data_IF_740170703398
#
_entry.id   IF_740170703398
#
_cell.length_a   1.000
_cell.length_b   1.000
_cell.length_c   1.000
_cell.angle_alpha   90.00
_cell.angle_beta   90.00
_cell.angle_gamma   90.00
#
_symmetry.space_group_name_H-M   'P 1'
#
loop_
_entity.id
_entity.type
_entity.pdbx_description
1 polymer ?
#
# COMPACT_ATOMS: atom_id res chain seq x y z
N UNK A 1 -0.37 5.20 -0.25
CA UNK A 1 -1.08 4.21 -0.23
C UNK A 1 -1.79 4.01 -1.59
N UNK A 2 -1.29 2.75 -2.53
CA UNK A 2 -2.38 2.98 -3.84
C UNK A 2 -2.73 1.37 -4.31
N UNK A 3 -3.63 1.41 -4.75
CA UNK A 3 -4.53 -0.14 -4.63
C UNK A 3 -3.89 -0.55 -6.47
N UNK A 4 -3.87 -1.79 -6.47
CA UNK A 4 -3.82 -2.26 -7.95
C UNK A 4 -4.50 -3.47 -8.04
N UNK A 5 -5.59 -3.68 -8.60
CA UNK A 5 -5.74 -4.75 -9.02
C UNK A 5 -5.39 -5.87 -10.28
N UNK A 6 -4.61 -6.47 -10.31
CA UNK A 6 -4.38 -7.86 -11.53
C UNK A 6 -5.41 -8.61 -11.76
N UNK A 7 -6.23 -9.04 -11.60
CA UNK A 7 -6.71 -9.65 -12.14
C UNK A 7 -8.20 -9.83 -10.58
N UNK A 8 -9.34 -10.97 -11.02
CA UNK A 8 -10.38 -11.50 -10.00
C UNK A 8 -9.92 -11.49 -8.59
N UNK A 9 -8.67 -12.23 -8.55
CA UNK A 9 -8.80 -12.70 -7.22
C UNK A 9 -7.23 -12.03 -6.29
N UNK A 10 -6.37 -11.13 -7.06
CA UNK A 10 -5.30 -10.42 -6.38
C UNK A 10 -4.99 -9.22 -6.47
N UNK A 11 -4.69 -8.89 -5.47
CA UNK A 11 -4.50 -7.00 -4.90
C UNK A 11 -2.80 -6.67 -5.36
N UNK A 12 -2.61 -5.39 -5.33
CA UNK A 12 -1.24 -5.10 -4.78
C UNK A 12 -1.78 -4.00 -3.99
N UNK A 13 -0.99 -4.03 -3.00
CA UNK A 13 -1.18 -2.71 -1.66
C UNK A 13 0.23 -1.98 -2.32
N UNK A 14 0.34 -0.91 -2.45
CA UNK A 14 1.66 -0.29 -2.78
C UNK A 14 1.46 0.77 -2.13
N UNK A 15 2.72 0.72 -0.83
CA UNK A 15 2.87 1.63 -0.15
C UNK A 15 4.61 2.93 -0.50
N UNK A 16 4.23 4.02 -0.37
CA UNK A 16 5.28 4.64 -0.42
C UNK A 16 5.69 5.82 0.62
N UNK A 17 6.79 5.60 1.33
CA UNK A 17 7.13 6.42 2.39
C UNK A 17 8.45 7.06 2.11
N UNK A 18 8.73 8.11 2.52
CA UNK A 18 9.64 9.30 2.62
C UNK A 18 10.64 8.79 3.18
N UNK A 19 10.97 7.73 4.22
CA UNK A 19 11.99 7.16 4.83
C UNK A 19 11.60 5.78 5.16
N UNK A 20 12.96 5.06 5.18
CA UNK A 20 12.36 3.38 5.68
C UNK A 20 12.70 3.42 7.06
N UNK A 21 11.26 3.33 7.77
CA UNK A 21 11.27 3.21 9.37
C UNK A 21 11.22 2.19 9.50
N UNK A 22 11.62 1.61 11.12
CA UNK A 22 10.75 0.01 11.18
C UNK A 22 9.60 0.06 11.48
N UNK A 23 9.14 1.21 12.36
CA UNK A 23 7.54 1.32 12.87
C UNK A 23 6.80 1.66 11.98
N UNK A 24 7.27 2.13 10.14
CA UNK A 24 6.31 2.51 8.64
C UNK A 24 6.45 0.74 8.42
N UNK A 25 7.08 -0.26 8.94
CA UNK A 25 7.33 -1.52 8.32
C UNK A 25 5.99 -1.81 8.95
N UNK A 26 6.22 -2.29 10.64
CA UNK A 26 5.41 -2.85 11.14
C UNK A 26 3.96 -2.32 11.22
N UNK A 27 3.75 -1.16 10.71
CA UNK A 27 2.50 -0.79 10.72
C UNK A 27 1.74 -1.05 9.00
N UNK A 28 2.60 -1.39 8.14
CA UNK A 28 2.33 -2.03 6.62
C UNK A 28 1.91 -3.29 6.67
N UNK A 29 2.70 -4.03 7.69
CA UNK A 29 2.51 -5.30 7.85
C UNK A 29 1.29 -5.63 8.77
N UNK A 30 0.87 -4.80 9.75
CA UNK A 30 -0.53 -5.18 10.22
C UNK A 30 -1.52 -4.79 9.25
N UNK A 31 -1.51 -3.39 8.55
CA UNK A 31 -2.37 -2.92 7.19
C UNK A 31 -2.68 -3.84 6.48
N UNK A 32 -1.67 -5.03 5.97
CA UNK A 32 -1.85 -6.15 5.06
C UNK A 32 -2.48 -7.24 5.56
N UNK A 33 -2.60 -7.64 6.46
CA UNK A 33 -3.11 -8.37 7.19
C UNK A 33 -4.66 -8.17 7.91
N UNK A 34 -4.82 -6.87 8.04
CA UNK A 34 -6.37 -6.01 8.44
C UNK A 34 -6.90 -6.50 7.14
N UNK A 35 -6.49 -5.61 6.21
CA UNK A 35 -7.00 -6.06 4.73
C UNK A 35 -7.42 -7.36 4.07
N UNK A 36 -6.38 -8.41 4.54
CA UNK A 36 -6.57 -9.83 3.45
C UNK A 36 -8.07 -10.04 4.71
N UNK A 37 -7.98 -9.82 5.95
CA UNK A 37 -9.00 -10.72 6.91
C UNK A 37 -10.56 -9.93 6.68
N UNK A 38 -10.31 -8.87 6.30
CA UNK A 38 -12.15 -8.08 6.08
C UNK A 38 -12.39 -8.63 4.52
N UNK A 39 -11.91 -9.39 3.79
CA UNK A 39 -12.14 -9.95 2.49
C UNK A 39 -13.30 -10.87 2.87
N UNK A 40 -14.13 -10.92 1.99
CA UNK A 40 -15.58 -11.87 2.01
C UNK A 40 -14.53 -13.08 1.34
N UNK A 41 -13.93 -13.43 0.63
CA UNK A 41 -12.96 -14.68 -0.33
C UNK A 41 -11.29 -14.24 0.38
N UNK A 42 -10.85 -15.33 -0.09
CA UNK A 42 -9.18 -15.88 0.13
C UNK A 42 -9.39 -14.60 -1.34
N UNK A 43 -8.32 -13.63 -1.60
CA UNK A 43 -7.81 -12.86 -2.41
C UNK A 43 -6.01 -13.19 -1.91
N UNK A 44 -5.14 -13.01 -2.91
CA UNK A 44 -4.05 -12.50 -3.00
C UNK A 44 -3.01 -11.48 -2.82
N UNK A 45 -2.71 -11.20 -1.62
CA UNK A 45 -2.53 -9.84 -1.46
C UNK A 45 -0.82 -9.51 -1.39
N UNK A 46 -0.15 -8.75 -2.22
CA UNK A 46 0.99 -8.37 -2.77
C UNK A 46 0.97 -7.01 -2.39
N UNK A 47 2.34 -7.01 -0.72
CA UNK A 47 2.78 -5.62 -0.53
C UNK A 47 3.82 -5.08 -1.31
N UNK A 48 3.98 -4.05 -1.90
CA UNK A 48 4.95 -2.93 -2.29
C UNK A 48 5.47 -2.19 -1.37
N UNK A 49 6.54 -1.87 -1.51
CA UNK A 49 7.05 -0.43 -0.64
C UNK A 49 7.71 0.52 -1.69
N UNK A 50 8.04 1.57 -1.60
CA UNK A 50 8.79 2.54 -2.36
C UNK A 50 8.92 3.38 -1.63
N UNK A 51 10.18 3.76 -1.64
CA UNK A 51 10.99 4.69 -0.30
C UNK A 51 11.22 5.59 -1.76
N UNK A 52 10.70 7.06 -1.14
CA UNK A 52 10.70 8.04 -1.74
C UNK A 52 10.48 9.55 -1.11
N UNK A 53 11.42 10.08 -1.09
CA UNK A 53 11.63 11.27 0.00
C UNK A 53 11.05 12.64 -0.78
N UNK A 54 10.72 12.26 -2.27
CA UNK A 54 10.51 13.45 -3.42
C UNK A 54 9.19 13.67 -3.72
N UNK A 55 8.44 14.88 -4.26
CA UNK A 55 7.05 15.00 -4.52
C UNK A 55 6.51 13.86 -4.89
N UNK A 56 5.54 13.47 -4.36
CA UNK A 56 4.75 12.10 -5.27
C UNK A 56 3.59 13.14 -6.70
N UNK A 57 4.02 12.60 -7.21
CA UNK A 57 3.53 13.26 -8.69
C UNK A 57 2.12 12.38 -9.00
N UNK A 58 1.03 12.92 -9.09
CA UNK A 58 -0.64 11.94 -9.58
C UNK A 58 -0.12 11.31 -10.89
N UNK A 59 0.23 10.25 -10.80
CA UNK A 59 0.76 8.81 -11.64
C UNK A 59 2.39 8.09 -11.55
N UNK A 60 2.44 8.80 -10.79
CA UNK A 60 4.01 8.06 -9.94
C UNK A 60 3.51 6.52 -9.53
N UNK A 61 2.65 6.01 -8.80
CA UNK A 61 2.10 5.42 -8.38
C UNK A 61 1.07 4.25 -9.52
N UNK A 62 1.28 3.48 -9.74
CA UNK A 62 -0.02 2.52 -10.45
C UNK A 62 -0.89 2.30 -9.32
N UNK A 63 -2.29 2.55 -10.21
CA UNK A 63 -3.30 1.79 -9.03
C UNK A 63 -4.06 3.30 -8.73
N UNK A 64 -4.90 3.15 -7.68
CA UNK A 64 -5.86 4.08 -7.45
C UNK A 64 -5.31 4.06 -6.16
N UNK A 65 -5.31 5.86 -5.76
CA UNK A 65 -4.96 6.22 -4.42
C UNK A 65 -5.76 6.06 -3.52
N UNK A 66 -5.95 5.01 -2.30
CA UNK A 66 -7.07 5.07 -0.99
C UNK A 66 -6.25 5.39 0.20
N UNK A 67 -5.42 6.17 0.16
CA UNK A 67 -4.81 6.43 2.01
C UNK A 67 -3.91 7.55 1.58
N UNK A 68 -3.33 8.32 2.03
CA UNK A 68 -2.51 9.63 2.10
C UNK A 68 -2.86 9.97 3.41
N UNK A 69 -1.79 9.56 3.92
CA UNK A 69 -1.14 10.59 5.43
C UNK A 69 -0.43 11.18 5.19
N UNK A 70 -0.52 12.66 5.88
CA UNK A 70 -0.02 14.27 5.92
C UNK A 70 0.90 14.55 7.00
N UNK A 71 1.85 14.06 7.03
CA UNK A 71 3.08 14.09 8.39
C UNK A 71 3.20 15.93 8.37
N UNK A 72 2.76 15.99 9.48
CA UNK A 72 2.68 17.53 10.19
C UNK A 72 4.24 18.18 10.55
#
# INVERSE_FOLDING_TARGET
MSLVCNNEASVVLHFVLAEDQPEDREEIEDIGFEFEALQFSRIDVDVVVTVNAGPLIDGDTPGRIVYLRKES
#
